data_IF_434269571079
#
_entry.id   IF_434269571079
#
_cell.length_a   1.000
_cell.length_b   1.000
_cell.length_c   1.000
_cell.angle_alpha   90.00
_cell.angle_beta   90.00
_cell.angle_gamma   90.00
#
_symmetry.space_group_name_H-M   'P 1'
#
loop_
_entity.id
_entity.type
_entity.pdbx_description
1 polymer ?
#
# COMPACT_ATOMS: atom_id res chain seq x y z
N UNK A 1 -6.31 -29.47 -31.97
CA UNK A 1 -5.99 -29.62 -30.50
C UNK A 1 -4.56 -30.03 -30.93
N UNK A 2 -3.84 -29.33 -30.05
CA UNK A 2 -3.77 -28.39 -28.86
C UNK A 2 -2.78 -27.54 -28.57
N UNK A 3 -2.65 -26.32 -28.87
CA UNK A 3 -1.78 -25.02 -28.64
C UNK A 3 -2.17 -23.65 -27.83
N UNK A 4 -3.96 -24.11 -27.34
CA UNK A 4 -3.96 -23.15 -26.42
C UNK A 4 -4.29 -23.50 -24.76
N UNK A 5 -3.54 -23.96 -24.15
CA UNK A 5 -3.20 -24.47 -23.17
C UNK A 5 -2.35 -23.68 -22.29
N UNK A 6 -0.91 -23.07 -22.91
CA UNK A 6 0.51 -23.07 -22.13
C UNK A 6 0.37 -21.50 -22.08
N UNK A 7 -0.34 -20.56 -21.93
CA UNK A 7 -0.46 -19.13 -21.86
C UNK A 7 -1.63 -18.72 -20.80
N UNK A 8 -2.04 -19.35 -20.02
CA UNK A 8 -2.70 -19.34 -18.86
C UNK A 8 -2.01 -18.65 -17.42
N UNK A 9 -0.96 -19.42 -17.22
CA UNK A 9 -0.68 -19.89 -16.31
C UNK A 9 0.30 -18.51 -15.65
N UNK A 10 0.42 -17.33 -16.81
CA UNK A 10 1.31 -15.98 -16.14
C UNK A 10 0.31 -15.25 -15.97
N UNK A 11 -0.66 -15.15 -16.10
CA UNK A 11 -1.44 -14.04 -15.71
C UNK A 11 -2.19 -14.37 -14.56
N UNK A 12 -2.65 -15.43 -14.15
CA UNK A 12 -3.17 -16.07 -12.42
C UNK A 12 -2.03 -15.64 -11.73
N UNK A 13 -0.48 -15.74 -12.26
CA UNK A 13 0.91 -15.71 -11.56
C UNK A 13 0.64 -13.96 -10.56
N UNK A 14 0.83 -13.39 -11.72
CA UNK A 14 0.83 -11.47 -12.19
C UNK A 14 0.07 -10.89 -11.23
N UNK A 15 -1.52 -11.76 -11.42
CA UNK A 15 -3.31 -11.16 -10.69
C UNK A 15 -2.90 -11.31 -9.23
N UNK A 16 -2.62 -12.70 -8.87
CA UNK A 16 -2.58 -12.83 -7.22
C UNK A 16 -1.41 -12.39 -6.21
N UNK A 17 -0.24 -11.87 -7.10
CA UNK A 17 0.53 -11.01 -6.49
C UNK A 17 0.19 -9.76 -6.39
N UNK A 18 -0.18 -8.82 -7.28
CA UNK A 18 -0.72 -7.87 -7.05
C UNK A 18 -1.81 -7.78 -5.62
N UNK A 19 -2.97 -8.60 -5.97
CA UNK A 19 -4.06 -8.72 -4.90
C UNK A 19 -2.97 -8.78 -3.75
N UNK A 20 -1.90 -9.75 -3.22
CA UNK A 20 -1.44 -9.61 -2.06
C UNK A 20 -0.42 -8.91 -1.68
N UNK A 21 0.42 -7.88 -2.72
CA UNK A 21 0.96 -6.76 -2.48
C UNK A 21 -0.17 -5.83 -1.80
N UNK A 22 -1.28 -5.33 -2.37
CA UNK A 22 -2.51 -4.62 -1.90
C UNK A 22 -3.04 -5.00 -0.48
N UNK A 23 -2.51 -5.77 0.39
CA UNK A 23 -2.91 -6.01 1.41
C UNK A 23 -1.69 -5.83 2.79
N UNK A 24 -0.49 -5.74 2.37
CA UNK A 24 0.94 -5.50 2.90
C UNK A 24 0.87 -4.15 4.01
N UNK A 25 -0.08 -2.73 3.70
CA UNK A 25 -0.03 -1.75 4.00
C UNK A 25 -1.14 -1.90 4.92
N UNK A 26 -1.25 -2.57 6.12
CA UNK A 26 -1.27 -1.98 7.10
C UNK A 26 -0.25 -2.04 7.94
N UNK A 27 0.15 -0.53 8.44
CA UNK A 27 1.20 -0.02 9.38
C UNK A 27 0.71 -0.39 10.89
N UNK A 28 1.43 -0.96 11.43
CA UNK A 28 0.70 -1.94 12.87
C UNK A 28 0.24 0.26 13.53
N UNK A 29 -0.75 -0.38 14.51
CA UNK A 29 -1.22 0.84 15.20
C UNK A 29 -0.38 1.64 16.21
N UNK A 30 0.31 2.73 16.24
CA UNK A 30 -0.82 4.08 16.96
C UNK A 30 -0.75 5.23 15.95
N UNK A 31 -1.57 6.29 16.36
CA UNK A 31 -1.51 7.24 15.97
C UNK A 31 -1.14 8.08 16.88
N UNK A 32 -0.08 9.19 16.60
CA UNK A 32 1.00 9.71 18.06
C UNK A 32 0.16 10.66 18.22
N UNK A 33 -1.45 11.42 16.95
CA UNK A 33 -1.85 12.57 17.18
C UNK A 33 -1.12 13.57 16.52
N UNK A 34 -0.10 12.96 15.87
CA UNK A 34 0.60 14.20 14.99
C UNK A 34 0.95 13.27 13.63
N UNK A 35 1.06 14.19 12.64
CA UNK A 35 1.45 13.92 10.91
C UNK A 35 3.02 13.16 11.33
N UNK A 36 3.19 11.43 10.74
CA UNK A 36 4.53 11.38 10.51
C UNK A 36 5.31 11.85 9.40
N UNK A 37 5.09 12.86 8.61
CA UNK A 37 5.64 13.09 7.27
C UNK A 37 5.91 14.82 7.66
N UNK A 38 4.76 15.81 8.19
CA UNK A 38 4.79 16.79 8.50
C UNK A 38 4.83 17.40 9.81
N UNK A 39 4.63 16.35 10.52
CA UNK A 39 4.14 17.07 12.48
C UNK A 39 3.04 17.86 12.84
N UNK A 40 2.31 17.93 11.45
CA UNK A 40 0.95 18.75 11.76
C UNK A 40 0.00 17.97 12.85
N UNK A 41 -0.69 18.54 13.56
CA UNK A 41 -1.29 18.27 14.59
C UNK A 41 -2.68 17.83 13.87
N UNK A 42 -2.92 16.02 14.03
CA UNK A 42 -4.24 15.79 13.80
C UNK A 42 -4.91 15.89 14.35
N UNK A 43 -6.56 16.05 14.21
CA UNK A 43 -7.92 15.37 15.27
C UNK A 43 -8.12 13.98 15.01
N UNK A 44 -7.72 13.09 15.75
CA UNK A 44 -7.60 11.79 16.11
C UNK A 44 -6.86 10.91 15.59
N UNK A 45 -7.12 9.25 14.82
CA UNK A 45 -6.62 8.52 14.96
C UNK A 45 -5.63 8.50 13.58
N UNK A 46 -5.56 9.81 13.36
CA UNK A 46 -4.83 9.69 11.69
C UNK A 46 -3.27 10.05 11.77
N UNK A 47 -2.72 8.89 10.70
CA UNK A 47 -1.36 9.22 10.62
C UNK A 47 -0.49 10.21 9.80
N UNK A 48 -1.32 10.57 8.82
CA UNK A 48 -1.22 11.39 7.88
C UNK A 48 -2.18 12.81 7.89
N UNK A 49 -1.64 14.14 7.76
CA UNK A 49 -2.91 15.09 7.92
C UNK A 49 -3.64 14.58 6.00
N UNK A 50 -2.71 14.59 5.32
CA UNK A 50 -3.45 14.60 3.83
C UNK A 50 -2.77 13.31 3.24
N UNK A 51 -3.08 12.90 2.06
CA UNK A 51 -3.05 11.97 0.92
C UNK A 51 -1.31 12.48 0.76
N UNK A 52 -0.84 13.66 -0.05
CA UNK A 52 0.30 14.24 0.38
C UNK A 52 1.58 13.95 1.20
N UNK A 53 0.92 13.64 2.35
CA UNK A 53 2.11 13.36 3.47
C UNK A 53 1.87 11.95 3.49
N UNK A 54 1.03 10.93 3.16
CA UNK A 54 1.04 9.68 2.89
C UNK A 54 2.05 9.10 2.01
N UNK A 55 1.48 9.56 0.70
CA UNK A 55 2.39 9.36 -0.59
C UNK A 55 3.41 9.86 -0.46
N UNK A 56 4.19 10.72 0.06
CA UNK A 56 5.61 11.41 0.31
C UNK A 56 6.51 10.46 1.37
N UNK A 57 5.84 9.76 2.27
CA UNK A 57 6.35 9.02 3.33
C UNK A 57 6.35 7.59 2.86
N UNK A 58 5.30 7.59 1.47
CA UNK A 58 5.51 5.88 1.59
C UNK A 58 7.04 6.02 0.36
N UNK A 59 6.84 6.78 0.15
CA UNK A 59 7.86 7.09 -1.21
C UNK A 59 9.09 7.39 -0.70
N UNK A 60 9.63 7.60 0.42
CA UNK A 60 10.60 7.65 1.20
C UNK A 60 10.91 6.07 1.63
N UNK A 61 10.19 5.38 1.99
CA UNK A 61 10.36 3.74 2.64
C UNK A 61 10.69 3.14 1.44
N UNK A 62 10.69 3.72 0.14
CA UNK A 62 11.01 2.65 -1.46
C UNK A 62 12.41 2.66 -1.58
#
# INVERSE_FOLDING_TARGET
MDDVDHSQGTIEIHTSISLYLSKKDVPPSEATGECWNCGAKLAGPKRWCDAICRDEWQAREE
#
